data_IF_128684730991
#
_entry.id   IF_128684730991
#
_cell.length_a   1.000
_cell.length_b   1.000
_cell.length_c   1.000
_cell.angle_alpha   90.00
_cell.angle_beta   90.00
_cell.angle_gamma   90.00
#
_symmetry.space_group_name_H-M   'P 1'
#
loop_
_entity.id
_entity.type
_entity.pdbx_description
1 polymer ?
#
# COMPACT_ATOMS: atom_id res chain seq x y z
N UNK A 1 5.79 -2.96 -19.55
CA UNK A 1 4.20 -2.28 -20.13
C UNK A 1 3.34 -1.94 -19.44
N UNK A 2 3.18 -0.56 -19.65
CA UNK A 2 2.61 0.38 -18.98
C UNK A 2 1.10 0.11 -19.63
N UNK A 3 -0.17 -0.70 -18.90
CA UNK A 3 -1.12 -0.59 -19.36
C UNK A 3 -1.97 0.48 -18.97
N UNK A 4 -2.82 0.85 -19.59
CA UNK A 4 -3.75 2.05 -19.32
C UNK A 4 -5.20 1.88 -19.29
N UNK A 5 -6.33 2.24 -18.49
CA UNK A 5 -7.56 2.18 -18.22
C UNK A 5 -8.28 4.04 -18.23
N UNK A 6 -8.77 4.00 -19.50
CA UNK A 6 -9.49 5.61 -19.87
C UNK A 6 -10.92 4.88 -18.78
N UNK A 7 -11.08 6.09 -18.22
CA UNK A 7 -12.12 5.52 -17.06
C UNK A 7 -13.23 6.44 -17.46
N UNK A 8 -13.09 7.87 -17.97
CA UNK A 8 -13.73 9.02 -18.29
C UNK A 8 -13.01 9.27 -19.63
N UNK A 9 -13.73 10.49 -20.11
CA UNK A 9 -12.51 11.89 -20.90
C UNK A 9 -11.78 12.23 -20.36
N UNK A 10 -11.38 12.05 -18.78
CA UNK A 10 -10.71 12.74 -18.15
C UNK A 10 -10.23 12.37 -16.89
N UNK A 11 -10.56 11.22 -16.92
CA UNK A 11 -9.71 9.87 -15.93
C UNK A 11 -8.82 8.98 -16.61
N UNK A 12 -8.16 8.66 -16.25
CA UNK A 12 -6.94 7.87 -16.87
C UNK A 12 -6.27 7.39 -15.25
N UNK A 13 -6.27 5.94 -15.68
CA UNK A 13 -5.65 5.03 -14.14
C UNK A 13 -4.75 4.25 -15.48
N UNK A 14 -2.90 4.09 -14.46
CA UNK A 14 -2.19 3.84 -15.64
C UNK A 14 -2.05 2.74 -14.16
N UNK A 15 -1.86 1.53 -14.68
CA UNK A 15 -1.15 0.50 -14.00
C UNK A 15 0.02 -0.56 -14.88
N UNK A 16 0.80 -1.43 -14.28
CA UNK A 16 1.38 -2.16 -14.91
C UNK A 16 1.04 -4.18 -14.76
N UNK A 17 0.79 -5.18 -15.46
CA UNK A 17 0.85 -6.20 -14.92
C UNK A 17 1.84 -6.77 -14.94
N UNK A 18 2.01 -7.67 -14.27
CA UNK A 18 3.49 -9.22 -14.28
C UNK A 18 2.75 -10.63 -13.89
N UNK A 19 3.19 -11.52 -14.21
CA UNK A 19 3.10 -12.78 -14.31
C UNK A 19 1.65 -13.14 -14.97
N UNK A 20 0.76 -14.29 -14.40
CA UNK A 20 -0.59 -14.85 -14.85
C UNK A 20 -0.63 -15.91 -14.09
N UNK A 21 -1.99 -15.91 -13.58
CA UNK A 21 -2.39 -16.71 -12.27
C UNK A 21 -3.50 -16.03 -11.76
N UNK A 22 -3.76 -16.01 -10.50
CA UNK A 22 -4.87 -15.69 -9.69
C UNK A 22 -4.51 -13.82 -9.28
N UNK A 23 -5.21 -13.33 -9.48
CA UNK A 23 -4.69 -11.78 -9.45
C UNK A 23 -4.54 -11.10 -7.99
N UNK A 24 -3.33 -10.63 -7.93
CA UNK A 24 -3.15 -9.82 -6.63
C UNK A 24 -2.56 -8.41 -7.57
N UNK A 25 -4.02 -7.52 -6.48
CA UNK A 25 -3.88 -5.96 -6.89
C UNK A 25 -3.07 -5.36 -5.77
N UNK A 26 -2.03 -4.43 -5.57
CA UNK A 26 -0.93 -4.19 -4.69
C UNK A 26 -0.76 -2.11 -4.65
N UNK A 27 -1.20 -1.82 -4.17
CA UNK A 27 -1.52 -0.90 -3.96
C UNK A 27 -0.20 -0.24 -2.75
N UNK A 28 0.05 1.31 -3.36
CA UNK A 28 1.23 2.39 -3.40
C UNK A 28 0.97 2.88 -2.18
N UNK A 29 1.52 3.60 -1.36
CA UNK A 29 1.17 4.85 -0.06
C UNK A 29 1.02 6.30 -0.62
N UNK A 30 0.70 6.96 -0.01
CA UNK A 30 0.68 8.73 -0.31
C UNK A 30 1.60 8.88 -0.59
N UNK A 31 2.15 10.01 -2.10
CA UNK A 31 3.14 10.26 -2.19
C UNK A 31 4.26 9.72 -3.06
N UNK A 32 3.74 8.20 -3.13
CA UNK A 32 4.58 7.28 -3.91
C UNK A 32 4.09 6.92 -5.01
N UNK A 33 4.06 6.02 -5.96
CA UNK A 33 3.65 4.95 -7.26
C UNK A 33 4.00 4.15 -7.26
N UNK A 34 3.23 3.24 -8.00
CA UNK A 34 3.45 1.71 -8.63
C UNK A 34 4.99 1.22 -8.06
N UNK A 35 5.91 2.44 -7.96
CA UNK A 35 7.10 1.53 -8.90
C UNK A 35 7.44 1.47 -7.05
N UNK A 36 7.48 1.72 -6.55
CA UNK A 36 7.66 1.76 -4.77
C UNK A 36 7.06 -0.09 -4.43
N UNK A 37 6.09 0.06 -4.33
CA UNK A 37 5.13 -1.75 -4.21
C UNK A 37 5.67 -2.47 -4.62
N UNK A 38 5.90 -2.17 -6.29
CA UNK A 38 6.35 -3.36 -7.21
C UNK A 38 8.21 -3.64 -6.80
N UNK A 39 8.92 -2.66 -6.01
CA UNK A 39 10.09 -3.00 -5.91
C UNK A 39 10.52 -4.10 -4.61
N UNK A 40 9.70 -2.98 -3.73
CA UNK A 40 9.60 -4.72 -2.19
C UNK A 40 9.04 -5.49 -2.84
N UNK A 41 7.71 -5.53 -3.19
CA UNK A 41 6.94 -6.92 -3.62
C UNK A 41 6.60 -8.20 -4.34
N UNK A 42 7.90 -7.66 -5.38
CA UNK A 42 8.34 -8.79 -6.23
C UNK A 42 9.04 -9.54 -5.71
N UNK A 43 10.38 -9.40 -4.81
CA UNK A 43 10.98 -10.27 -4.13
C UNK A 43 10.67 -11.64 -3.22
N UNK A 44 9.05 -10.71 -2.71
CA UNK A 44 8.25 -11.72 -1.74
C UNK A 44 7.23 -12.39 -2.43
N UNK A 45 7.35 -12.21 -3.04
CA UNK A 45 6.52 -13.45 -3.97
C UNK A 45 7.20 -14.85 -4.37
N UNK A 46 7.81 -14.96 -4.70
CA UNK A 46 9.07 -15.91 -5.02
C UNK A 46 8.68 -16.81 -5.91
N UNK A 47 8.35 -18.03 -6.22
CA UNK A 47 7.55 -18.48 -7.19
C UNK A 47 6.40 -19.01 -7.87
N UNK A 48 5.47 -18.39 -6.85
CA UNK A 48 4.06 -18.26 -7.00
C UNK A 48 3.53 -18.05 -7.91
N UNK A 49 3.17 -18.43 -9.17
CA UNK A 49 2.02 -18.05 -10.35
C UNK A 49 1.07 -17.20 -9.91
N UNK A 50 0.94 -15.80 -9.47
CA UNK A 50 0.15 -14.81 -9.68
C UNK A 50 0.52 -13.59 -10.90
N UNK A 51 -0.78 -13.12 -11.32
CA UNK A 51 -0.97 -11.83 -12.05
C UNK A 51 -0.90 -10.68 -11.19
N UNK A 52 0.21 -9.92 -10.56
CA UNK A 52 0.22 -8.94 -9.70
C UNK A 52 -0.29 -7.61 -10.91
N UNK A 53 -0.72 -6.86 -10.32
CA UNK A 53 -1.32 -5.87 -10.96
C UNK A 53 -1.10 -4.62 -10.04
N UNK A 54 0.26 -3.47 -10.33
CA UNK A 54 0.19 -2.27 -9.89
C UNK A 54 -0.16 -1.18 -10.18
N UNK A 55 -1.11 -0.62 -10.36
CA UNK A 55 -1.74 0.87 -10.60
C UNK A 55 -1.08 1.59 -9.93
N UNK A 56 -0.80 2.87 -10.64
CA UNK A 56 -0.82 4.12 -9.91
C UNK A 56 -1.93 4.57 -9.62
N UNK A 57 -2.45 5.42 -7.93
CA UNK A 57 -3.65 5.47 -7.43
C UNK A 57 -3.82 7.16 -8.07
N UNK A 58 -5.01 7.69 -8.16
CA UNK A 58 -5.33 9.05 -8.77
C UNK A 58 -4.31 9.75 -8.41
N UNK A 59 -3.78 10.73 -9.02
CA UNK A 59 -3.19 11.64 -8.68
C UNK A 59 -1.79 11.59 -8.17
N UNK A 60 -1.06 10.32 -8.82
CA UNK A 60 0.30 9.81 -8.67
C UNK A 60 0.86 9.09 -10.08
N UNK A 61 2.46 9.42 -10.04
CA UNK A 61 2.55 8.82 -11.45
C UNK A 61 2.38 9.24 -12.03
N UNK A 62 1.86 8.42 -13.66
CA UNK A 62 1.51 8.15 -14.48
C UNK A 62 -0.26 8.41 -14.57
N UNK A 63 -0.94 8.14 -13.43
CA UNK A 63 -2.17 8.36 -13.07
C UNK A 63 -2.70 9.80 -12.99
N UNK A 64 -2.88 10.30 -14.10
CA UNK A 64 -3.19 11.89 -14.36
C UNK A 64 -4.66 12.16 -13.46
N UNK A 65 -4.57 13.83 -13.35
CA UNK A 65 -5.65 13.99 -12.30
C UNK A 65 -7.18 13.69 -13.30
N UNK A 66 -7.73 14.01 -12.68
CA UNK A 66 -9.07 14.20 -13.64
C UNK A 66 -9.89 15.18 -12.96
N UNK A 67 -10.68 15.99 -13.16
CA UNK A 67 -11.76 16.41 -12.42
C UNK A 67 -13.00 15.51 -12.03
N UNK A 68 -12.98 14.39 -12.25
CA UNK A 68 -13.51 13.32 -12.15
C UNK A 68 -13.61 12.27 -10.79
N UNK A 69 -12.46 12.68 -9.86
CA UNK A 69 -11.99 12.25 -8.64
C UNK A 69 -12.97 13.77 -7.86
N UNK A 70 -14.02 13.54 -7.03
CA UNK A 70 -14.32 13.84 -5.77
C UNK A 70 -14.97 13.29 -4.83
N UNK A 71 -15.03 12.05 -5.24
CA UNK A 71 -15.01 11.18 -3.57
C UNK A 71 -13.99 10.21 -3.65
N UNK A 72 -13.77 9.67 -1.73
CA UNK A 72 -12.94 8.52 -1.59
C UNK A 72 -13.91 7.49 -2.68
N UNK A 73 -14.97 7.43 -2.89
CA UNK A 73 -15.65 6.07 -3.68
C UNK A 73 -15.68 5.86 -5.08
N UNK A 74 -14.99 7.15 -5.62
CA UNK A 74 -14.39 7.41 -7.40
C UNK A 74 -13.06 6.61 -7.60
N UNK A 75 -12.34 6.75 -6.43
CA UNK A 75 -11.00 5.12 -6.44
C UNK A 75 -11.30 4.40 -6.10
N UNK A 76 -12.17 3.78 -6.12
CA UNK A 76 -12.92 2.12 -5.43
C UNK A 76 -13.30 2.31 -6.98
N UNK A 77 -14.20 2.46 -7.79
CA UNK A 77 -14.96 2.46 -8.97
C UNK A 77 -13.63 2.82 -9.90
N UNK A 78 -12.55 3.59 -9.81
CA UNK A 78 -11.38 3.18 -10.24
C UNK A 78 -10.79 1.36 -10.97
N UNK A 79 -10.50 1.37 -9.76
CA UNK A 79 -10.21 -0.10 -9.20
C UNK A 79 -11.25 -1.58 -9.97
N UNK A 80 -12.37 -1.17 -9.95
CA UNK A 80 -13.00 -2.40 -10.29
C UNK A 80 -13.41 -2.00 -12.07
N UNK A 81 -12.86 -0.79 -12.54
CA UNK A 81 -12.94 -1.01 -13.81
C UNK A 81 -11.73 -1.68 -14.18
N UNK A 82 -10.26 -1.02 -13.43
CA UNK A 82 -9.07 -2.26 -13.92
C UNK A 82 -9.51 -3.06 -14.11
N UNK A 83 -10.14 -3.66 -13.02
CA UNK A 83 -10.17 -5.29 -12.53
C UNK A 83 -11.37 -6.03 -13.90
N UNK A 84 -12.39 -5.26 -14.39
CA UNK A 84 -13.45 -5.76 -15.61
C UNK A 84 -12.28 -5.85 -16.96
N UNK A 85 -11.03 -4.64 -17.21
CA UNK A 85 -10.38 -4.53 -18.08
C UNK A 85 -9.54 -5.52 -18.00
N UNK A 86 -8.87 -6.15 -16.76
CA UNK A 86 -7.92 -7.26 -16.83
C UNK A 86 -8.79 -8.53 -16.85
N UNK A 87 -10.38 -8.45 -17.08
CA UNK A 87 -10.82 -9.81 -17.34
C UNK A 87 -11.06 -10.61 -15.61
N UNK A 88 -10.29 -9.74 -14.74
CA UNK A 88 -9.98 -10.21 -13.32
C UNK A 88 -11.85 -10.34 -12.84
N UNK A 89 -12.73 -10.73 -13.58
CA UNK A 89 -14.41 -11.35 -12.83
C UNK A 89 -14.52 -12.03 -11.62
N UNK A 90 -13.28 -13.13 -11.03
CA UNK A 90 -13.16 -14.01 -10.33
C UNK A 90 -12.39 -13.20 -8.44
N UNK A 91 -12.33 -14.31 -8.05
CA UNK A 91 -11.64 -13.71 -6.75
C UNK A 91 -10.41 -13.21 -7.14
N UNK A 92 -9.95 -12.06 -5.97
CA UNK A 92 -9.14 -11.83 -5.92
C UNK A 92 -8.22 -11.32 -4.57
N UNK A 93 -6.56 -11.28 -4.19
CA UNK A 93 -5.91 -10.43 -3.39
C UNK A 93 -5.58 -9.42 -3.18
N UNK A 94 -5.77 -8.76 -2.21
CA UNK A 94 -5.21 -7.47 -1.99
C UNK A 94 -4.06 -7.00 -1.24
N UNK A 95 -2.75 -6.31 -1.63
CA UNK A 95 -2.04 -5.92 -0.67
C UNK A 95 -1.93 -4.03 -0.73
N UNK A 96 -2.08 -3.54 0.51
CA UNK A 96 -1.53 -2.50 0.29
C UNK A 96 -1.01 -1.80 1.56
N UNK A 97 0.05 -0.75 1.28
CA UNK A 97 1.20 -0.07 1.93
C UNK A 97 0.19 1.57 2.26
N UNK A 98 0.55 1.51 3.82
CA UNK A 98 -0.19 2.70 3.68
C UNK A 98 -1.73 3.52 3.60
N UNK A 99 -1.59 4.46 2.59
CA UNK A 99 -3.17 5.14 2.15
C UNK A 99 -3.35 4.17 1.11
N UNK A 100 -2.56 2.94 0.55
CA UNK A 100 -3.06 1.76 -0.33
C UNK A 100 -3.54 1.14 0.41
N UNK A 101 -3.26 0.81 1.77
CA UNK A 101 -4.12 0.03 2.81
C UNK A 101 -5.21 0.21 3.06
N UNK A 102 -5.74 1.94 3.08
CA UNK A 102 -7.00 2.34 3.31
C UNK A 102 -7.95 2.02 2.48
N UNK A 103 -7.29 2.36 1.07
CA UNK A 103 -7.82 1.80 -0.32
C UNK A 103 -8.06 0.35 0.08
N UNK A 104 -7.41 -0.80 -0.23
CA UNK A 104 -7.35 -1.93 0.07
C UNK A 104 -8.37 -2.26 0.97
N UNK A 105 -8.40 -1.50 2.02
CA UNK A 105 -9.61 -1.99 3.10
C UNK A 105 -11.37 -1.84 2.52
N UNK A 106 -11.16 -0.58 1.91
CA UNK A 106 -12.42 0.23 1.42
C UNK A 106 -13.03 -0.64 0.37
N UNK A 107 -12.29 -1.34 -0.59
CA UNK A 107 -12.19 -1.96 -1.73
C UNK A 107 -12.71 -3.57 -1.36
N UNK A 108 -11.92 -3.91 -0.25
CA UNK A 108 -12.50 -5.48 0.00
C UNK A 108 -13.81 -5.53 1.01
N UNK A 109 -14.09 -4.24 1.62
CA UNK A 109 -15.76 -3.87 1.93
C UNK A 109 -16.51 -3.71 1.00
N UNK A 110 -15.97 -3.45 0.09
CA UNK A 110 -17.26 -3.25 -1.31
C UNK A 110 -17.66 -4.54 -1.97
N UNK A 111 -16.38 -5.60 -2.09
CA UNK A 111 -16.27 -6.75 -2.46
C UNK A 111 -16.03 -7.82 -1.62
N UNK A 112 -16.41 -7.94 -0.32
CA UNK A 112 -15.99 -9.11 0.58
C UNK A 112 -15.90 -10.35 0.15
N UNK A 113 -17.08 -10.65 -0.67
CA UNK A 113 -17.11 -12.36 -1.58
C UNK A 113 -16.25 -12.61 -2.27
N UNK A 114 -15.34 -11.65 -2.80
CA UNK A 114 -14.40 -11.55 -4.09
C UNK A 114 -12.95 -11.75 -3.70
N UNK A 115 -13.11 -11.19 -2.34
CA UNK A 115 -11.71 -10.63 -1.59
C UNK A 115 -10.87 -12.41 -0.98
N UNK A 116 -9.90 -12.95 -1.77
CA UNK A 116 -8.79 -14.15 -1.39
C UNK A 116 -8.03 -14.18 -0.38
N UNK A 117 -8.33 -12.72 0.04
CA UNK A 117 -6.99 -12.45 1.38
C UNK A 117 -6.87 -11.33 0.87
N UNK A 118 -6.18 -10.55 2.27
CA UNK A 118 -6.23 -9.11 2.19
C UNK A 118 -4.87 -8.74 3.39
N UNK A 119 -4.06 -7.96 2.87
CA UNK A 119 -2.56 -7.78 3.65
C UNK A 119 -2.78 -6.11 3.20
N UNK A 120 -1.70 -6.15 4.64
CA UNK A 120 -1.84 -4.68 5.04
C UNK A 120 -0.40 -4.28 5.75
N UNK A 121 0.00 -3.57 4.86
CA UNK A 121 1.40 -2.79 5.76
C UNK A 121 1.30 -1.84 6.11
N UNK A 122 1.37 -1.17 7.32
CA UNK A 122 1.44 -0.02 8.20
C UNK A 122 0.40 0.90 7.48
N UNK A 123 -1.47 0.01 7.06
CA UNK A 123 -2.10 1.04 6.91
C UNK A 123 -2.82 2.22 7.50
N UNK A 124 -2.69 3.04 6.59
CA UNK A 124 -4.13 4.44 7.35
C UNK A 124 -5.60 3.54 7.72
N UNK A 125 -5.09 4.41 9.50
CA UNK A 125 -6.82 3.56 9.89
C UNK A 125 -7.43 4.69 10.15
N UNK A 126 -8.71 5.11 10.27
CA UNK A 126 -9.52 6.24 10.33
C UNK A 126 -9.75 6.54 11.35
N UNK A 127 -10.21 7.57 12.49
CA UNK A 127 -9.97 7.79 13.41
C UNK A 127 -8.67 8.83 14.34
N UNK A 128 -8.49 8.99 15.44
CA UNK A 128 -7.90 9.71 16.10
C UNK A 128 -6.87 8.29 15.96
N UNK A 129 -5.51 8.55 15.90
CA UNK A 129 -4.52 7.90 16.37
C UNK A 129 -3.62 8.66 16.91
N UNK A 130 -2.91 7.82 18.12
CA UNK A 130 -1.82 8.42 18.54
C UNK A 130 -0.52 8.18 17.92
N UNK A 131 0.30 8.84 16.98
CA UNK A 131 1.60 9.08 15.90
C UNK A 131 2.25 9.03 17.33
N UNK A 132 3.54 8.10 17.23
CA UNK A 132 4.41 7.92 18.25
C UNK A 132 5.51 9.57 17.81
N UNK A 133 6.45 10.20 18.38
CA UNK A 133 7.02 11.13 17.79
C UNK A 133 8.61 10.43 17.00
N UNK A 134 8.55 11.25 16.09
CA UNK A 134 9.49 10.79 15.38
C UNK A 134 10.97 10.52 16.10
N UNK A 135 11.64 8.85 16.02
CA UNK A 135 12.30 8.24 16.85
C UNK A 135 13.15 7.41 16.08
N UNK A 136 14.59 7.69 15.92
CA UNK A 136 15.56 7.36 15.18
C UNK A 136 15.70 5.62 15.77
N UNK A 137 15.58 4.66 15.58
CA UNK A 137 16.28 3.18 15.57
C UNK A 137 17.31 2.87 15.63
N UNK A 138 18.19 2.80 15.09
CA UNK A 138 19.06 3.00 14.16
C UNK A 138 19.78 3.75 13.09
N UNK A 139 21.21 4.05 13.34
CA UNK A 139 21.58 5.13 12.78
C UNK A 139 22.80 5.05 12.35
N UNK A 140 23.54 4.52 10.88
CA UNK A 140 25.01 3.98 10.71
C UNK A 140 25.67 5.60 10.42
N UNK A 141 24.98 6.95 10.18
CA UNK A 141 25.26 7.93 10.03
C UNK A 141 25.50 7.58 8.23
N UNK A 142 24.64 7.16 7.75
CA UNK A 142 25.22 6.62 6.02
C UNK A 142 24.33 8.14 5.50
N UNK A 143 23.17 8.70 5.77
CA UNK A 143 22.37 10.08 5.50
C UNK A 143 23.70 11.01 5.07
N UNK A 144 24.66 11.11 5.26
CA UNK A 144 25.71 11.99 5.24
C UNK A 144 26.31 12.35 3.37
N UNK A 145 25.72 11.12 2.36
CA UNK A 145 25.96 10.63 1.45
C UNK A 145 24.61 11.57 0.59
N UNK A 146 24.06 11.84 0.85
CA UNK A 146 22.72 12.52 0.37
C UNK A 146 22.54 14.00 0.23
N UNK A 147 22.26 14.56 -0.86
CA UNK A 147 22.05 15.54 -0.73
C UNK A 147 20.72 16.36 -0.06
N UNK A 148 20.89 17.51 0.72
CA UNK A 148 19.98 18.10 1.35
C UNK A 148 18.46 17.44 1.31
N UNK A 149 17.83 18.13 0.01
CA UNK A 149 16.62 17.73 0.03
C UNK A 149 16.23 15.87 -0.24
N UNK A 150 17.28 14.84 -0.72
CA UNK A 150 17.30 13.26 -0.23
C UNK A 150 17.62 12.81 0.86
N UNK A 151 18.27 14.10 1.64
CA UNK A 151 18.63 13.46 3.30
C UNK A 151 17.34 13.64 3.86
N UNK A 152 16.50 15.13 4.37
CA UNK A 152 15.32 15.37 4.38
C UNK A 152 14.48 13.93 4.56
N UNK A 153 13.98 13.62 3.07
CA UNK A 153 13.17 12.85 2.51
C UNK A 153 13.45 11.42 3.06
N UNK A 154 14.86 10.95 3.38
CA UNK A 154 15.04 9.75 3.78
C UNK A 154 14.89 9.50 5.37
N UNK A 155 15.48 10.74 5.84
CA UNK A 155 15.46 10.97 7.30
C UNK A 155 13.42 11.14 7.70
N UNK A 156 13.17 11.61 6.72
CA UNK A 156 11.34 11.75 7.36
C UNK A 156 10.63 10.12 7.05
N UNK A 157 11.34 9.70 6.49
CA UNK A 157 10.67 8.42 6.34
C UNK A 157 11.23 6.87 6.54
N UNK A 158 12.64 7.19 7.30
CA UNK A 158 13.24 5.61 7.70
C UNK A 158 13.58 6.03 9.00
N UNK A 159 13.35 5.41 10.06
CA UNK A 159 13.91 4.99 11.28
C UNK A 159 15.03 4.09 11.71
N UNK A 160 15.40 3.58 10.30
CA UNK A 160 16.69 2.52 10.66
C UNK A 160 17.54 2.76 9.47
N UNK A 161 18.12 3.66 9.56
CA UNK A 161 19.16 4.30 8.86
C UNK A 161 20.34 3.76 8.53
N UNK A 162 20.39 2.70 7.51
CA UNK A 162 21.52 1.28 7.60
C UNK A 162 21.82 2.01 5.31
N UNK A 163 23.27 1.30 5.60
CA UNK A 163 23.90 1.14 3.89
C UNK A 163 22.49 0.60 3.19
N UNK A 164 21.82 -0.92 3.91
CA UNK A 164 20.87 -1.47 3.14
C UNK A 164 19.45 -0.17 3.48
N UNK A 165 19.20 -0.09 3.67
CA UNK A 165 17.89 1.10 3.18
C UNK A 165 18.44 2.39 2.72
N UNK A 166 19.60 2.58 3.14
CA UNK A 166 19.90 3.91 1.59
C UNK A 166 19.78 3.51 0.50
N UNK A 167 20.52 2.05 0.16
CA UNK A 167 19.98 1.34 -1.26
C UNK A 167 19.10 1.24 -1.37
N UNK A 168 17.88 0.79 -0.64
CA UNK A 168 16.44 0.88 -1.03
C UNK A 168 15.70 2.40 -0.82
N UNK A 169 16.19 3.27 -0.89
CA UNK A 169 15.58 4.32 -0.71
C UNK A 169 16.12 5.00 -2.23
N UNK A 170 16.93 4.72 -2.54
CA UNK A 170 17.52 4.91 -3.78
C UNK A 170 17.07 4.32 -5.17
N UNK A 171 16.96 3.13 -4.19
CA UNK A 171 15.86 2.16 -5.86
C UNK A 171 14.44 1.60 -5.51
N UNK A 172 13.98 2.25 -4.70
CA UNK A 172 12.52 1.95 -4.76
C UNK A 172 12.07 3.17 -4.73
N UNK A 173 12.48 3.97 -3.75
CA UNK A 173 11.53 5.54 -2.88
C UNK A 173 11.98 6.18 -3.72
N UNK A 174 12.96 6.59 -4.03
CA UNK A 174 13.54 7.87 -4.94
C UNK A 174 12.61 7.79 -6.67
N UNK A 175 12.77 6.92 -7.00
CA UNK A 175 12.20 6.79 -8.57
C UNK A 175 10.60 6.72 -8.43
N UNK A 176 10.05 6.26 -7.40
CA UNK A 176 8.44 5.85 -6.72
C UNK A 176 8.25 7.69 -6.64
N UNK A 177 8.78 8.64 -6.03
CA UNK A 177 8.50 10.08 -5.31
C UNK A 177 8.43 10.33 -6.54
N UNK A 178 7.21 11.36 -7.58
CA UNK A 178 7.45 12.13 -8.14
C UNK A 178 6.51 13.43 -8.43
N UNK A 179 6.16 14.00 -8.96
CA UNK A 179 4.97 14.83 -8.65
C UNK A 179 3.73 14.27 -8.41
N UNK A 180 3.28 14.75 -7.12
CA UNK A 180 2.12 14.31 -6.94
C UNK A 180 0.74 15.41 -6.96
N UNK A 181 0.03 15.03 -7.38
CA UNK A 181 -1.49 16.19 -7.83
C UNK A 181 -2.11 16.36 -6.40
N UNK A 182 -1.68 17.16 -5.92
CA UNK A 182 -2.45 17.02 -4.74
C UNK A 182 -3.57 17.63 -4.36
N UNK A 183 -3.85 17.75 -5.41
CA UNK A 183 -5.77 18.28 -4.97
C UNK A 183 -6.48 17.43 -5.29
N UNK A 184 -6.00 16.44 -5.98
CA UNK A 184 -6.59 14.94 -6.50
C UNK A 184 -6.68 14.26 -5.46
N UNK A 185 -5.64 14.09 -4.44
CA UNK A 185 -5.28 13.56 -3.22
C UNK A 185 -6.06 13.95 -2.24
N UNK A 186 -6.46 15.34 -2.09
CA UNK A 186 -7.24 15.90 -0.95
C UNK A 186 -8.46 15.49 -1.18
N UNK A 187 -8.80 15.29 -2.38
CA UNK A 187 -10.54 15.54 -2.93
C UNK A 187 -10.49 13.80 -3.01
N UNK A 188 -9.37 12.84 -3.21
CA UNK A 188 -9.94 11.42 -2.68
C UNK A 188 -9.41 11.25 -1.31
N UNK A 189 -9.13 11.75 -0.42
CA UNK A 189 -8.80 11.58 1.05
C UNK A 189 -9.91 11.89 2.22
N UNK A 190 -10.36 13.17 1.73
CA UNK A 190 -10.54 14.48 2.48
C UNK A 190 -12.23 15.07 2.00
N UNK A 191 -12.86 14.03 1.05
CA UNK A 191 -14.04 14.79 0.32
C UNK A 191 -15.21 13.69 1.57
N UNK A 192 -15.11 13.27 2.44
CA UNK A 192 -16.00 12.32 3.46
C UNK A 192 -15.36 10.90 2.98
N UNK A 193 -16.26 10.17 3.90
CA UNK A 193 -15.86 9.00 4.49
C UNK A 193 -16.65 7.80 3.09
N UNK A 194 -15.95 6.76 3.22
CA UNK A 194 -16.60 5.57 1.65
C UNK A 194 -17.98 5.58 2.40
N UNK A 195 -19.00 5.30 1.33
CA UNK A 195 -20.26 5.07 1.26
C UNK A 195 -20.44 3.50 2.23
N UNK A 196 -19.82 2.63 1.89
CA UNK A 196 -19.47 1.69 2.53
C UNK A 196 -18.72 1.60 3.76
N UNK A 197 -18.36 2.04 5.23
CA UNK A 197 -17.66 2.01 6.30
C UNK A 197 -16.60 0.70 6.29
N UNK A 198 -15.60 0.42 5.81
CA UNK A 198 -14.32 -0.76 6.11
C UNK A 198 -14.49 -1.19 7.38
N UNK A 199 -14.89 -0.53 8.45
CA UNK A 199 -14.71 -1.48 9.65
C UNK A 199 -16.29 -1.81 9.48
N UNK A 200 -17.47 -1.49 9.38
CA UNK A 200 -18.60 -2.25 9.37
C UNK A 200 -19.02 -3.50 8.53
N UNK A 201 -17.57 -4.06 8.03
CA UNK A 201 -18.04 -5.32 6.43
C UNK A 201 -16.46 -6.44 7.29
N UNK A 202 -17.25 -7.26 7.48
CA UNK A 202 -16.11 -8.71 7.75
C UNK A 202 -15.82 -9.50 6.34
N UNK A 203 -14.66 -9.78 6.53
CA UNK A 203 -13.89 -10.52 5.42
C UNK A 203 -13.63 -12.18 6.35
N UNK A 204 -14.61 -12.92 5.56
CA UNK A 204 -13.92 -14.62 5.70
C UNK A 204 -12.89 -14.68 4.55
N UNK A 205 -11.55 -14.40 4.71
CA UNK A 205 -10.39 -14.23 4.25
C UNK A 205 -9.11 -14.18 5.13
N UNK A 206 -8.37 -15.04 4.61
CA UNK A 206 -6.78 -14.57 5.51
C UNK A 206 -6.47 -13.01 5.18
N UNK A 207 -5.93 -12.81 6.51
CA UNK A 207 -5.80 -10.99 6.66
C UNK A 207 -4.22 -10.49 7.63
N UNK A 208 -3.13 -10.47 6.68
CA UNK A 208 -2.27 -9.90 7.44
C UNK A 208 -2.46 -8.36 7.23
N UNK A 209 -1.88 -7.82 8.80
CA UNK A 209 -1.84 -7.08 9.00
C UNK A 209 -0.47 -6.52 10.24
N UNK A 210 0.80 -5.52 9.26
CA UNK A 210 1.87 -5.59 9.89
C UNK A 210 2.09 -3.77 10.29
N UNK A 211 2.74 -3.95 10.96
CA UNK A 211 2.80 -2.19 11.70
C UNK A 211 4.31 -2.06 12.48
N UNK A 212 4.39 -0.86 12.21
CA UNK A 212 6.15 -0.67 12.58
C UNK A 212 5.93 0.01 13.90
N UNK A 213 6.65 -0.46 14.88
CA UNK A 213 6.04 0.10 16.41
C UNK A 213 6.79 1.80 16.40
N UNK A 214 7.27 2.37 15.50
CA UNK A 214 8.02 3.67 15.60
C UNK A 214 7.23 3.94 13.95
N UNK A 215 6.04 3.95 13.43
CA UNK A 215 5.59 4.77 12.68
C UNK A 215 4.89 5.65 13.37
N UNK A 216 5.45 7.20 12.59
CA UNK A 216 5.43 8.56 13.28
C UNK A 216 4.68 9.23 12.01
N UNK A 217 4.07 8.56 11.26
CA UNK A 217 3.47 8.79 10.08
C UNK A 217 1.66 8.92 10.66
N UNK A 218 1.56 7.23 10.48
CA UNK A 218 0.14 7.06 10.56
C UNK A 218 -0.16 6.17 12.52
N UNK A 219 1.10 6.05 13.10
CA UNK A 219 0.61 5.15 14.42
C UNK A 219 0.46 3.62 13.84
N UNK A 220 0.85 3.37 15.26
CA UNK A 220 0.89 1.83 15.36
C UNK A 220 -0.44 1.11 15.72
N UNK A 221 -0.84 1.54 16.88
CA UNK A 221 -1.78 1.03 17.69
C UNK A 221 -3.18 0.46 17.43
N UNK A 222 -3.71 1.88 16.14
CA UNK A 222 -5.17 1.30 15.79
C UNK A 222 -4.77 0.28 14.49
N UNK A 223 -3.47 0.40 14.04
CA UNK A 223 -2.99 -0.99 13.50
C UNK A 223 -3.54 -2.06 13.77
N UNK A 224 -2.98 -2.59 15.04
CA UNK A 224 -2.61 -3.49 15.90
C UNK A 224 -4.43 -3.86 16.53
N UNK A 225 -5.13 -3.15 16.60
CA UNK A 225 -6.11 -2.60 16.69
C UNK A 225 -7.37 -3.58 15.70
N UNK A 226 -6.86 -2.82 14.85
CA UNK A 226 -7.43 -3.68 13.51
C UNK A 226 -7.61 -4.78 13.70
N UNK A 227 -6.93 -5.59 13.84
CA UNK A 227 -6.79 -7.10 14.00
C UNK A 227 -8.39 -8.06 14.18
N UNK A 228 -8.73 -6.99 15.38
CA UNK A 228 -9.49 -7.46 16.03
C UNK A 228 -11.57 -7.83 15.20
N UNK A 229 -10.97 -6.78 13.95
CA UNK A 229 -12.40 -6.87 13.13
C UNK A 229 -12.28 -8.06 12.35
N UNK A 230 -11.15 -8.92 11.84
CA UNK A 230 -11.07 -9.60 11.16
C UNK A 230 -11.22 -11.12 11.59
N UNK A 231 -11.68 -12.08 11.52
CA UNK A 231 -11.49 -13.78 12.19
C UNK A 231 -10.57 -14.40 11.84
N UNK A 232 -9.71 -14.04 10.67
CA UNK A 232 -8.52 -14.54 10.24
C UNK A 232 -7.36 -14.07 10.09
N UNK A 233 -7.18 -13.08 11.05
CA UNK A 233 -6.11 -12.16 11.24
C UNK A 233 -5.02 -12.46 11.51
N UNK A 234 -3.84 -12.44 11.46
CA UNK A 234 -2.63 -12.49 11.58
C UNK A 234 -1.87 -11.14 11.88
N UNK A 235 -1.74 -10.52 12.98
CA UNK A 235 -1.15 -9.25 13.51
C UNK A 235 -0.10 -9.16 13.83
N UNK A 236 1.10 -8.52 13.60
CA UNK A 236 2.43 -8.11 13.31
C UNK A 236 2.83 -6.70 14.13
N UNK A 237 3.17 -6.54 15.21
CA UNK A 237 3.81 -5.11 15.41
C UNK A 237 5.76 -5.24 15.65
N UNK A 238 6.32 -4.66 14.64
CA UNK A 238 7.52 -4.73 14.72
C UNK A 238 8.09 -3.83 15.33
N UNK A 239 9.02 -4.16 16.48
CA UNK A 239 9.37 -3.03 17.72
C UNK A 239 10.47 -2.14 16.94
N UNK A 240 11.59 -2.87 15.42
CA UNK A 240 12.71 -1.97 15.20
C UNK A 240 12.03 -1.50 13.93
N UNK A 241 11.21 -0.73 13.62
CA UNK A 241 10.91 -0.56 12.42
C UNK A 241 9.89 0.11 12.53
N UNK A 242 9.53 1.47 11.45
CA UNK A 242 8.47 2.69 11.14
C UNK A 242 7.54 2.79 10.19
N UNK A 243 7.16 3.77 9.58
CA UNK A 243 6.49 3.52 8.48
C UNK A 243 7.01 3.06 6.96
N UNK A 244 8.53 3.36 6.98
CA UNK A 244 9.18 2.32 6.11
C UNK A 244 9.74 1.07 6.19
N UNK A 245 8.43 0.15 6.90
CA UNK A 245 8.84 -1.17 7.34
C UNK A 245 9.38 -2.25 6.20
N UNK A 246 8.69 -2.32 4.93
CA UNK A 246 8.82 -2.81 3.81
C UNK A 246 10.28 -2.61 3.56
N UNK A 247 10.99 -1.53 3.49
CA UNK A 247 12.06 -1.18 3.20
C UNK A 247 13.41 -1.52 4.47
N UNK A 248 12.93 -1.70 5.68
CA UNK A 248 13.38 -1.38 6.96
C UNK A 248 13.67 -3.31 7.48
N UNK A 249 12.68 -3.78 7.29
CA UNK A 249 12.71 -5.16 7.63
C UNK A 249 12.10 -6.46 6.15
N UNK A 250 12.91 -6.00 5.16
CA UNK A 250 12.68 -7.19 4.30
C UNK A 250 12.24 -8.37 4.30
N UNK A 251 12.67 -9.06 4.91
CA UNK A 251 13.26 -10.42 5.20
C UNK A 251 11.92 -10.74 6.33
N UNK A 252 11.53 -10.19 7.23
CA UNK A 252 10.69 -10.65 7.70
C UNK A 252 8.95 -10.54 7.70
N UNK A 253 9.06 -9.12 6.54
CA UNK A 253 7.60 -8.95 5.67
C UNK A 253 7.96 -10.25 4.69
N UNK A 254 8.66 -9.98 4.32
CA UNK A 254 8.49 -11.19 3.00
C UNK A 254 8.03 -12.64 3.69
N UNK A 255 8.63 -13.32 5.18
CA UNK A 255 8.01 -14.29 5.50
C UNK A 255 6.62 -14.43 5.74
N UNK A 256 6.13 -13.17 6.49
CA UNK A 256 4.67 -12.72 6.95
C UNK A 256 4.13 -12.81 5.54
N UNK A 257 4.35 -12.18 4.44
CA UNK A 257 3.55 -11.81 3.05
C UNK A 257 3.38 -13.22 2.69
N UNK A 258 4.75 -14.28 2.55
CA UNK A 258 4.89 -15.76 2.12
C UNK A 258 4.07 -16.35 3.03
N UNK A 259 3.79 -16.54 4.19
CA UNK A 259 2.82 -17.28 5.09
C UNK A 259 1.08 -16.73 4.56
N UNK A 260 0.97 -15.65 4.93
CA UNK A 260 -0.66 -15.29 4.01
C UNK A 260 -0.64 -15.46 2.92
N UNK A 261 0.20 -15.70 1.75
CA UNK A 261 0.00 -16.25 0.33
C UNK A 261 -0.50 -17.58 0.54
N UNK A 262 0.34 -18.60 1.42
CA UNK A 262 0.00 -19.93 1.38
C UNK A 262 -1.56 -20.05 1.66
N UNK A 263 -1.88 -19.17 2.99
CA UNK A 263 -2.85 -19.81 3.48
C UNK A 263 -4.43 -18.83 2.33
N UNK A 264 -4.19 -17.99 1.56
CA UNK A 264 -5.35 -17.80 0.39
C UNK A 264 -5.37 -18.19 -0.84
N UNK A 265 -3.95 -19.06 -1.00
CA UNK A 265 -3.72 -19.62 -2.41
C UNK A 265 -4.68 -20.96 -2.70
N UNK A 266 -4.96 -21.83 -1.12
CA UNK A 266 -5.70 -22.73 -0.88
C UNK A 266 -6.92 -23.11 -1.49
#
# INVERSE_FOLDING_TARGET
>A
MTDRVQVSPTALLAYETRGSGPPLIALHGAYSARAEVREFLEPMIGARSLRRIYPDLPGHGESRPSDGIRTPDDVLDLLDRMLEAEGASSRFLLLGHSYGGHIARAFAARHPSRVAGLALLCPVVGGESRVPPAAVVRDDGVSGELSPPEREAYEGYFVVRTTETLDRFRRCVVPATGDVDEETLERAIETGPHAIDPDSVGIDAPVLIVAGRHDHWVGWERQQALGARYPRATVATVADAGHALPHERPRLVAALVADWLDQALV
#
